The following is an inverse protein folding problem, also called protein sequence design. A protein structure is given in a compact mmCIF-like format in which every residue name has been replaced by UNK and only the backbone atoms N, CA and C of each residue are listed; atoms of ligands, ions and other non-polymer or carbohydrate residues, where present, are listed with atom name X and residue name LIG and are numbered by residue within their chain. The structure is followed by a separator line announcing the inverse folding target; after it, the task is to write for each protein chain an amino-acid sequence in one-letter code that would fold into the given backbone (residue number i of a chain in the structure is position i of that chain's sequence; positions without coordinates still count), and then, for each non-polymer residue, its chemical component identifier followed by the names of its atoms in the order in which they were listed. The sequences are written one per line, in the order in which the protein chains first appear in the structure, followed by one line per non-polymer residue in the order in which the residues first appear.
data_IF_296824164655
#
_entry.id   IF_296824164655
#
_cell.length_a   1.000
_cell.length_b   1.000
_cell.length_c   1.000
_cell.angle_alpha   90.00
_cell.angle_beta   90.00
_cell.angle_gamma   90.00
#
_symmetry.space_group_name_H-M   'P 1'
#
loop_
_entity.id
_entity.type
_entity.pdbx_description
1 polymer ?
#
# COMPACT_ATOMS: atom_id res chain seq x y z
N UNK A 1 -11.29 -19.58 -20.19
CA UNK A 1 -10.29 -20.86 -19.29
C UNK A 1 -8.78 -20.51 -20.35
N UNK A 2 -8.04 -19.35 -19.55
CA UNK A 2 -6.48 -19.66 -20.45
C UNK A 2 -6.01 -20.66 -20.54
N UNK A 3 -5.38 -21.02 -21.83
CA UNK A 3 -4.58 -22.51 -21.68
C UNK A 3 -3.44 -22.03 -21.40
N UNK A 4 -2.97 -23.27 -20.78
CA UNK A 4 -1.35 -22.82 -20.18
C UNK A 4 -0.12 -22.86 -21.54
N UNK A 5 -0.71 -23.24 -22.76
CA UNK A 5 0.33 -23.67 -23.87
C UNK A 5 -0.09 -21.88 -24.62
N UNK A 6 -0.96 -21.21 -24.22
CA UNK A 6 -1.37 -19.42 -25.09
C UNK A 6 -0.81 -18.94 -24.22
N UNK A 7 -0.24 -18.57 -22.99
CA UNK A 7 -0.17 -17.13 -21.98
C UNK A 7 1.48 -17.70 -21.24
N UNK A 8 2.40 -17.33 -20.91
CA UNK A 8 3.09 -17.32 -19.79
C UNK A 8 2.69 -16.89 -18.64
N UNK A 9 3.69 -17.34 -17.25
CA UNK A 9 3.39 -16.41 -15.81
C UNK A 9 3.82 -15.23 -15.84
N UNK A 10 3.26 -14.41 -14.99
CA UNK A 10 4.07 -13.50 -14.37
C UNK A 10 4.80 -13.38 -13.22
N UNK A 11 5.73 -12.77 -13.26
CA UNK A 11 6.95 -13.14 -12.43
C UNK A 11 7.32 -11.53 -11.66
N UNK A 12 7.50 -11.34 -10.63
CA UNK A 12 8.27 -10.28 -9.59
C UNK A 12 9.26 -10.87 -9.04
N UNK A 13 10.76 -10.07 -9.66
CA UNK A 13 11.85 -10.54 -8.49
C UNK A 13 12.39 -9.31 -7.99
N UNK A 14 12.36 -9.45 -6.36
CA UNK A 14 12.64 -8.62 -5.36
C UNK A 14 14.39 -9.18 -5.05
N UNK A 15 15.16 -7.88 -5.05
CA UNK A 15 16.55 -8.34 -4.24
C UNK A 15 17.17 -8.49 -3.12
N UNK A 16 18.14 -9.24 -2.52
CA UNK A 16 18.37 -9.58 -1.65
C UNK A 16 18.05 -8.24 -0.49
N UNK A 17 17.71 -8.32 0.56
CA UNK A 17 17.07 -7.52 1.45
C UNK A 17 16.01 -6.86 1.21
N UNK A 18 15.10 -7.14 0.30
CA UNK A 18 13.96 -6.43 0.03
C UNK A 18 12.43 -7.22 1.51
N UNK A 19 11.82 -5.97 1.69
CA UNK A 19 10.82 -6.13 2.75
C UNK A 19 9.50 -5.61 1.91
N UNK A 20 8.77 -6.97 2.00
CA UNK A 20 7.58 -6.52 1.44
C UNK A 20 6.50 -7.22 2.27
N UNK A 21 5.25 -6.09 1.99
CA UNK A 21 4.37 -6.51 2.46
C UNK A 21 3.14 -7.24 1.56
N UNK A 22 2.22 -8.59 1.76
CA UNK A 22 1.09 -8.73 0.66
C UNK A 22 0.02 -8.78 1.35
N UNK A 23 -1.44 -8.30 0.98
CA UNK A 23 -2.37 -7.88 1.15
C UNK A 23 -3.42 -8.25 0.10
N UNK A 24 -4.08 -8.65 0.59
CA UNK A 24 -5.88 -9.24 -0.77
C UNK A 24 -7.34 -8.91 -0.06
N UNK A 25 -7.98 -8.99 -1.05
CA UNK A 25 -9.45 -8.81 -0.81
C UNK A 25 -9.92 -9.40 -1.47
N UNK A 26 -11.11 -10.28 -1.05
CA UNK A 26 -12.57 -10.69 -2.27
C UNK A 26 -13.02 -9.41 -3.07
N UNK A 27 -12.87 -10.46 -4.40
CA UNK A 27 -13.11 -9.52 -5.67
C UNK A 27 -13.63 -10.73 -6.32
N UNK A 28 -15.00 -9.94 -7.34
CA UNK A 28 -15.80 -10.48 -8.20
C UNK A 28 -15.52 -9.58 -9.45
N UNK A 29 -14.29 -8.76 -9.61
CA UNK A 29 -14.12 -7.89 -10.78
C UNK A 29 -12.49 -8.06 -11.00
N UNK A 30 -12.95 -8.41 -12.52
CA UNK A 30 -11.30 -8.39 -13.52
C UNK A 30 -10.66 -7.03 -13.13
N UNK A 31 -9.57 -6.54 -12.89
CA UNK A 31 -8.68 -5.41 -13.23
C UNK A 31 -6.86 -6.09 -13.70
N UNK A 32 -6.73 -4.74 -14.27
CA UNK A 32 -5.65 -5.20 -15.45
C UNK A 32 -4.31 -4.87 -14.00
N UNK A 33 -2.80 -5.70 -13.76
CA UNK A 33 -2.38 -5.04 -13.13
C UNK A 33 -1.53 -3.65 -12.99
N UNK A 34 -1.60 -3.24 -11.89
CA UNK A 34 -1.21 -1.79 -11.94
C UNK A 34 -0.04 -1.86 -10.80
N UNK A 35 1.02 -0.65 -11.36
CA UNK A 35 1.80 -0.48 -10.40
C UNK A 35 1.82 1.14 -9.93
N UNK A 36 1.77 1.52 -8.75
CA UNK A 36 2.22 3.30 -8.39
C UNK A 36 3.76 3.08 -7.79
N UNK A 37 4.50 4.30 -8.66
CA UNK A 37 5.57 4.23 -7.98
C UNK A 37 5.89 5.44 -7.16
N UNK A 38 7.06 5.28 -6.39
CA UNK A 38 6.94 6.03 -4.96
C UNK A 38 6.68 7.66 -5.04
N UNK A 39 7.42 7.81 -6.10
CA UNK A 39 6.91 9.31 -6.84
C UNK A 39 5.39 9.83 -6.94
N UNK A 40 4.66 8.68 -7.05
CA UNK A 40 3.05 8.83 -7.42
C UNK A 40 2.34 8.70 -5.85
N UNK A 41 2.84 8.60 -5.11
CA UNK A 41 2.34 8.00 -3.94
C UNK A 41 2.27 9.57 -3.62
N UNK A 42 0.83 9.94 -3.10
CA UNK A 42 0.27 10.89 -2.28
C UNK A 42 0.67 10.93 -0.90
N UNK A 43 1.29 12.02 -0.64
CA UNK A 43 1.39 12.43 0.82
C UNK A 43 1.46 13.33 1.48
N UNK A 44 0.51 13.60 2.73
CA UNK A 44 -0.07 14.51 3.66
C UNK A 44 0.54 14.12 4.80
N UNK A 45 0.35 15.00 5.52
CA UNK A 45 0.65 15.59 6.98
C UNK A 45 -0.19 15.86 7.54
N UNK A 46 -0.75 15.09 9.05
CA UNK A 46 -1.83 15.72 9.77
C UNK A 46 -1.54 15.57 11.10
N UNK A 47 -2.21 16.30 11.74
CA UNK A 47 -1.88 17.03 13.15
C UNK A 47 -0.99 18.22 13.71
N UNK A 48 -0.36 18.17 14.53
CA UNK A 48 0.27 19.10 15.00
C UNK A 48 1.09 19.02 16.37
N UNK A 49 1.99 19.78 16.57
CA UNK A 49 2.65 19.74 18.08
C UNK A 49 3.50 18.36 17.79
N UNK A 50 3.12 17.43 19.21
CA UNK A 50 3.79 16.15 19.10
C UNK A 50 2.98 15.17 18.70
N UNK A 51 1.83 15.30 17.71
CA UNK A 51 1.08 14.25 16.74
C UNK A 51 0.75 14.07 15.44
N UNK A 52 1.85 14.77 15.16
CA UNK A 52 2.13 15.20 13.88
C UNK A 52 2.56 13.39 13.07
N UNK A 53 1.66 13.49 12.09
CA UNK A 53 1.59 11.76 11.44
C UNK A 53 1.35 12.15 10.04
N UNK A 54 2.24 11.20 8.94
CA UNK A 54 2.68 11.37 7.68
C UNK A 54 1.76 10.49 7.46
N UNK A 55 1.13 10.82 6.01
CA UNK A 55 0.08 9.81 5.46
C UNK A 55 0.20 9.65 4.10
N UNK A 56 0.69 8.22 3.27
CA UNK A 56 1.12 7.93 2.50
C UNK A 56 0.11 7.07 1.93
N UNK A 57 -0.57 7.72 0.71
CA UNK A 57 -1.72 6.94 0.42
C UNK A 57 -1.27 5.83 -1.13
N UNK A 58 -1.12 4.84 -0.30
CA UNK A 58 -0.37 3.75 -1.61
C UNK A 58 -1.38 3.24 -1.97
N UNK A 59 -3.05 2.68 -1.84
CA UNK A 59 -4.07 2.63 -2.74
C UNK A 59 -4.89 3.47 -2.44
N UNK A 60 -5.16 4.53 -3.00
CA UNK A 60 -6.13 5.66 -2.43
C UNK A 60 -7.78 5.27 -2.78
N UNK A 61 -8.74 5.91 -2.22
CA UNK A 61 -10.16 5.18 -2.78
C UNK A 61 -9.86 6.22 -4.20
N UNK A 62 -10.67 5.36 -5.56
CA UNK A 62 -10.58 5.28 -6.62
C UNK A 62 -9.08 5.09 -7.46
N UNK A 63 -8.54 4.59 -6.58
CA UNK A 63 -7.31 3.59 -7.55
C UNK A 63 -8.14 2.64 -8.31
N UNK A 64 -7.77 2.19 -9.62
CA UNK A 64 -7.89 1.07 -10.83
C UNK A 64 -7.75 -0.15 -10.42
N UNK A 65 -8.25 -0.27 -8.60
CA UNK A 65 -8.51 -1.77 -7.53
C UNK A 65 -9.84 -1.86 -7.30
N UNK A 66 -10.64 -3.09 -7.17
CA UNK A 66 -11.76 -3.22 -6.64
C UNK A 66 -12.32 -2.41 -5.59
N UNK A 67 -11.79 -3.15 -4.47
CA UNK A 67 -11.39 -2.96 -2.63
C UNK A 67 -10.93 -2.62 -1.90
N UNK A 68 -9.55 -2.87 -2.76
CA UNK A 68 -8.57 -2.85 -1.84
C UNK A 68 -8.20 -0.61 -1.33
N UNK A 69 -7.91 -0.76 -0.16
CA UNK A 69 -7.82 0.06 0.29
C UNK A 69 -6.36 0.19 1.14
N UNK A 70 -5.25 0.45 0.96
CA UNK A 70 -3.49 0.56 1.42
C UNK A 70 -3.41 2.00 1.84
N UNK A 71 -2.84 2.19 2.88
CA UNK A 71 -2.41 3.75 3.37
C UNK A 71 -1.30 3.27 4.57
N UNK A 72 -0.09 3.74 4.78
CA UNK A 72 0.78 3.85 5.61
C UNK A 72 1.19 4.94 6.18
N UNK A 73 1.33 5.28 7.35
CA UNK A 73 1.02 5.87 8.38
C UNK A 73 2.18 6.01 9.54
N UNK A 74 3.33 7.18 9.22
CA UNK A 74 4.05 7.51 10.09
C UNK A 74 3.66 8.26 11.18
N UNK A 75 3.98 7.91 12.82
CA UNK A 75 3.82 8.96 13.79
C UNK A 75 5.16 9.26 14.34
N UNK A 76 5.41 10.77 14.37
CA UNK A 76 6.31 11.15 14.90
C UNK A 76 5.87 11.54 16.54
N UNK A 77 6.73 10.52 17.22
CA UNK A 77 6.65 10.57 18.90
C UNK A 77 7.25 11.82 19.82
N UNK A 78 6.87 12.55 20.40
CA UNK A 78 7.36 13.56 21.46
C UNK A 78 7.46 12.84 22.95
N UNK A 79 8.79 12.51 23.27
CA UNK A 79 9.16 11.83 24.61
C UNK A 79 9.80 10.82 25.07
N UNK A 80 11.15 11.05 25.70
CA UNK A 80 11.81 9.92 26.23
C UNK A 80 11.84 8.65 25.42
N UNK A 81 11.54 8.34 24.41
CA UNK A 81 12.09 6.79 23.57
C UNK A 81 11.43 6.76 21.86
N UNK A 82 12.42 7.39 21.39
CA UNK A 82 11.92 7.57 19.88
C UNK A 82 11.54 6.56 19.48
N UNK A 83 10.38 5.99 19.48
CA UNK A 83 9.96 5.16 18.40
C UNK A 83 9.26 5.94 17.14
N UNK A 84 9.45 6.08 15.73
CA UNK A 84 8.70 6.16 14.58
C UNK A 84 7.98 4.66 14.90
N UNK A 85 6.59 5.18 14.90
CA UNK A 85 5.88 3.28 14.65
C UNK A 85 5.04 3.62 13.34
N UNK A 86 5.45 3.06 12.09
CA UNK A 86 5.21 2.60 11.10
C UNK A 86 3.41 2.12 11.18
N UNK A 87 2.57 1.99 10.60
CA UNK A 87 1.58 1.22 10.88
C UNK A 87 1.37 0.93 8.68
N UNK A 88 0.77 0.09 8.55
CA UNK A 88 0.19 -0.56 7.34
C UNK A 88 -1.20 -0.83 7.50
N UNK A 89 -2.13 0.11 7.08
CA UNK A 89 -3.68 -0.36 6.98
C UNK A 89 -4.06 -0.79 5.65
N UNK A 90 -4.73 -2.15 5.50
CA UNK A 90 -5.66 -2.76 4.49
C UNK A 90 -6.71 -2.61 5.02
N UNK A 91 -7.58 -2.15 4.29
CA UNK A 91 -9.13 -2.42 4.44
C UNK A 91 -9.85 -2.70 3.18
N UNK A 92 -11.04 -3.27 3.37
CA UNK A 92 -12.19 -3.37 1.90
C UNK A 92 -12.62 -2.46 2.37
N UNK A 93 -13.20 -1.21 0.87
CA UNK A 93 -13.82 -0.49 0.40
C UNK A 93 -14.82 -0.61 0.65
N UNK A 94 -16.28 -0.18 0.94
CA UNK A 94 -17.41 -0.56 1.06
C UNK A 94 -17.89 -0.64 -0.17
#
# INVERSE_FOLDING_TARGET
MQNVWTSAATALYLPRHSEFAVTWVPTDEDHDPWLIQRQDVAVSVRGGDNVSRQINDLLPPGSPVHRLVLVEVYTSGTGHGNYSTAWIYAYRSK
#
